data_IF_560708915472
#
_entry.id   IF_560708915472
#
_cell.length_a   1.000
_cell.length_b   1.000
_cell.length_c   1.000
_cell.angle_alpha   90.00
_cell.angle_beta   90.00
_cell.angle_gamma   90.00
#
_symmetry.space_group_name_H-M   'P 1'
#
loop_
_entity.id
_entity.type
_entity.pdbx_description
1 polymer ?
#
# COMPACT_ATOMS: atom_id res chain seq x y z
N UNK A 1 -11.21 -35.40 -46.10
CA UNK A 1 -10.63 -34.38 -45.28
C UNK A 1 -9.49 -32.67 -45.33
N UNK A 2 -9.03 -32.64 -46.46
CA UNK A 2 -8.20 -31.97 -46.18
C UNK A 2 -8.00 -30.29 -47.05
N UNK A 3 -9.54 -30.17 -47.96
CA UNK A 3 -9.42 -29.16 -48.97
C UNK A 3 -10.28 -28.64 -48.86
N UNK A 4 -10.36 -28.13 -47.17
CA UNK A 4 -11.32 -27.46 -46.97
C UNK A 4 -10.70 -26.04 -46.00
N UNK A 5 -9.54 -26.37 -45.81
CA UNK A 5 -8.78 -24.98 -45.27
C UNK A 5 -7.84 -24.41 -45.63
N UNK A 6 -7.97 -24.72 -46.94
CA UNK A 6 -7.05 -23.48 -48.64
C UNK A 6 -7.90 -21.87 -48.73
N UNK A 7 -8.92 -22.40 -49.19
CA UNK A 7 -10.03 -21.01 -49.28
C UNK A 7 -10.19 -20.63 -48.57
N UNK A 8 -9.70 -19.88 -47.34
CA UNK A 8 -10.21 -18.41 -46.90
C UNK A 8 -8.33 -17.85 -46.49
N UNK A 9 -7.95 -17.34 -47.80
CA UNK A 9 -7.13 -16.75 -47.73
C UNK A 9 -7.61 -15.49 -49.10
N UNK A 10 -8.54 -15.27 -49.25
CA UNK A 10 -9.04 -14.33 -50.39
C UNK A 10 -10.46 -13.80 -49.26
N UNK A 11 -9.72 -12.85 -48.42
CA UNK A 11 -10.74 -12.40 -47.83
C UNK A 11 -10.41 -10.84 -47.36
N UNK A 12 -10.53 -9.63 -47.68
CA UNK A 12 -9.54 -7.99 -47.70
C UNK A 12 -9.48 -8.20 -45.95
N UNK A 13 -8.73 -8.36 -45.10
CA UNK A 13 -8.78 -7.19 -43.81
C UNK A 13 -8.32 -5.65 -44.17
N UNK A 14 -9.47 -5.33 -44.23
CA UNK A 14 -9.53 -4.10 -44.82
C UNK A 14 -9.22 -3.27 -43.22
N UNK A 15 -7.98 -3.09 -42.63
CA UNK A 15 -7.76 -2.98 -41.86
C UNK A 15 -8.27 -1.32 -41.65
N UNK A 16 -8.71 -1.26 -40.40
CA UNK A 16 -9.82 -0.58 -40.00
C UNK A 16 -8.61 0.68 -39.09
N UNK A 17 -7.65 1.64 -39.48
CA UNK A 17 -7.42 2.66 -38.86
C UNK A 17 -6.42 2.60 -38.20
N UNK A 18 -4.90 2.78 -38.93
CA UNK A 18 -4.21 3.31 -38.24
C UNK A 18 -3.97 4.84 -37.86
N UNK A 19 -4.66 5.59 -38.21
CA UNK A 19 -5.29 7.06 -37.90
C UNK A 19 -3.62 7.94 -37.51
N UNK A 20 -2.93 8.19 -38.28
CA UNK A 20 -2.06 8.85 -38.52
C UNK A 20 -2.52 10.43 -37.17
N UNK A 21 -2.48 10.57 -35.80
CA UNK A 21 -2.80 11.69 -35.30
C UNK A 21 -1.92 12.62 -35.34
N UNK A 22 -1.02 12.77 -36.21
CA UNK A 22 0.20 13.87 -36.79
C UNK A 22 0.18 14.98 -36.94
N UNK A 23 -1.51 15.66 -37.00
CA UNK A 23 -1.81 17.11 -37.16
C UNK A 23 -2.38 17.12 -35.64
N UNK A 24 -2.86 16.26 -35.04
CA UNK A 24 -3.30 16.37 -33.43
C UNK A 24 -1.72 16.53 -32.40
N UNK A 25 -1.16 15.68 -32.88
CA UNK A 25 -0.01 15.69 -32.46
C UNK A 25 0.77 17.05 -32.21
N UNK A 26 1.20 17.54 -33.47
CA UNK A 26 1.80 18.81 -33.59
C UNK A 26 0.81 19.86 -33.17
N UNK A 27 -1.22 19.66 -32.82
CA UNK A 27 -1.52 21.07 -31.69
C UNK A 27 -0.71 20.61 -30.38
N UNK A 28 -0.95 19.56 -30.24
CA UNK A 28 -1.03 18.96 -28.54
C UNK A 28 0.20 19.62 -27.85
N UNK A 29 1.61 19.56 -29.21
CA UNK A 29 3.19 19.67 -28.78
C UNK A 29 3.26 21.33 -28.59
N UNK A 30 2.24 22.11 -29.17
CA UNK A 30 2.36 23.33 -29.39
C UNK A 30 1.75 23.92 -27.95
N UNK A 31 0.65 23.45 -27.88
CA UNK A 31 -0.26 23.70 -26.48
C UNK A 31 0.11 23.00 -25.12
N UNK A 32 1.00 22.33 -25.19
CA UNK A 32 2.12 21.71 -24.03
C UNK A 32 2.06 22.65 -23.23
N UNK A 33 2.84 23.95 -23.25
CA UNK A 33 3.24 24.95 -22.49
C UNK A 33 1.72 25.52 -21.94
N UNK A 34 0.94 25.55 -22.73
CA UNK A 34 -0.49 25.98 -22.25
C UNK A 34 -1.40 25.32 -21.11
N UNK A 35 -1.46 24.16 -21.76
CA UNK A 35 -1.89 22.58 -20.72
C UNK A 35 -1.18 22.90 -19.25
N UNK A 36 -0.33 22.90 -19.45
CA UNK A 36 0.36 22.62 -17.90
C UNK A 36 0.43 24.43 -17.59
N UNK A 37 0.35 25.47 -17.77
CA UNK A 37 -0.05 26.49 -17.09
C UNK A 37 -1.36 26.13 -16.72
N UNK A 38 -2.51 26.41 -17.51
CA UNK A 38 -3.94 25.81 -17.42
C UNK A 38 -4.01 25.26 -16.19
N UNK A 39 -3.55 23.86 -16.44
CA UNK A 39 -3.36 22.80 -14.53
C UNK A 39 -3.05 23.37 -13.57
N UNK A 40 -1.97 24.50 -13.94
CA UNK A 40 -1.47 25.04 -12.09
C UNK A 40 -2.28 26.04 -12.09
N UNK A 41 -2.59 26.99 -13.08
CA UNK A 41 -4.04 28.16 -12.81
C UNK A 41 -5.28 27.17 -12.19
N UNK A 42 -5.90 25.98 -12.81
CA UNK A 42 -6.87 25.10 -11.98
C UNK A 42 -6.57 25.04 -11.07
N UNK A 43 -5.19 24.45 -10.46
CA UNK A 43 -4.91 24.35 -9.27
C UNK A 43 -4.91 25.21 -8.08
N UNK A 44 -4.44 25.83 -8.48
CA UNK A 44 -4.59 27.34 -7.77
C UNK A 44 -6.13 27.94 -7.49
N UNK A 45 -7.12 27.77 -8.42
CA UNK A 45 -8.75 28.57 -8.04
C UNK A 45 -9.57 26.66 -7.22
N UNK A 46 -8.75 26.01 -7.09
CA UNK A 46 -9.67 24.53 -7.06
C UNK A 46 -9.19 23.99 -5.51
N UNK A 47 -7.99 23.94 -4.95
CA UNK A 47 -6.92 23.28 -4.11
C UNK A 47 -6.47 24.71 -3.30
N UNK A 48 -7.32 24.80 -2.40
CA UNK A 48 -7.02 25.80 -1.04
C UNK A 48 -5.51 25.76 -0.66
N UNK A 49 -4.99 24.43 0.01
CA UNK A 49 -3.89 24.24 0.25
C UNK A 49 -2.60 24.50 -0.52
N UNK A 50 -3.29 24.98 -1.94
CA UNK A 50 -1.62 24.82 -3.23
C UNK A 50 -1.33 26.26 -3.02
N UNK A 51 -2.51 27.29 -2.83
CA UNK A 51 -2.35 28.83 -3.23
C UNK A 51 -1.49 29.05 -1.54
N UNK A 52 -1.85 28.37 -0.32
CA UNK A 52 -0.33 28.29 0.19
C UNK A 52 0.98 28.32 0.49
N UNK A 53 1.02 27.14 -0.69
CA UNK A 53 2.26 26.54 -0.41
C UNK A 53 3.18 28.44 -0.86
N UNK A 54 4.76 27.64 -0.37
CA UNK A 54 5.79 29.05 -0.65
C UNK A 54 5.68 29.11 -2.13
N UNK A 55 6.80 29.77 -2.64
CA UNK A 55 6.77 30.34 -4.26
C UNK A 55 7.38 28.94 -4.98
N UNK A 56 8.79 28.59 -4.13
CA UNK A 56 9.75 27.81 -4.58
C UNK A 56 8.50 26.32 -5.02
N UNK A 57 7.74 25.47 -4.14
CA UNK A 57 7.20 24.69 -3.81
C UNK A 57 6.48 25.08 -5.21
N UNK A 58 5.28 25.55 -5.42
CA UNK A 58 4.52 25.90 -6.49
C UNK A 58 5.32 26.21 -7.80
N UNK A 59 6.69 26.88 -8.19
CA UNK A 59 7.55 26.51 -8.90
C UNK A 59 7.30 25.31 -9.40
N UNK A 60 8.15 24.06 -8.47
CA UNK A 60 8.49 22.82 -8.58
C UNK A 60 7.29 22.47 -9.38
N UNK A 61 6.29 22.37 -8.47
CA UNK A 61 4.51 21.99 -9.38
C UNK A 61 4.11 22.57 -10.90
N UNK A 62 4.71 23.75 -10.92
CA UNK A 62 5.07 23.42 -12.53
C UNK A 62 5.80 22.75 -13.43
N UNK A 63 7.11 22.81 -12.94
CA UNK A 63 8.00 22.00 -13.79
C UNK A 63 7.51 20.86 -14.18
N UNK A 64 7.51 20.03 -12.65
CA UNK A 64 6.56 18.42 -12.91
C UNK A 64 5.30 18.43 -14.37
N UNK A 65 4.03 19.55 -13.36
CA UNK A 65 3.03 19.63 -15.05
C UNK A 65 3.89 19.67 -16.53
N UNK A 66 4.97 20.83 -16.27
CA UNK A 66 5.46 20.46 -17.58
C UNK A 66 6.45 19.30 -18.11
N UNK A 67 6.66 18.84 -17.42
CA UNK A 67 7.27 17.34 -17.56
C UNK A 67 6.29 16.31 -18.23
N UNK A 68 5.40 16.30 -17.19
CA UNK A 68 3.87 15.51 -17.47
C UNK A 68 2.96 15.85 -18.91
N UNK A 69 3.24 17.23 -19.39
CA UNK A 69 2.64 17.50 -20.95
C UNK A 69 3.20 16.93 -22.00
N UNK A 70 5.00 17.06 -21.72
CA UNK A 70 5.83 16.38 -22.34
C UNK A 70 5.73 15.21 -22.92
N UNK A 71 5.62 14.19 -21.31
CA UNK A 71 4.90 12.77 -21.06
C UNK A 71 3.82 12.36 -21.55
N UNK A 72 2.95 13.03 -21.90
CA UNK A 72 1.56 12.99 -22.74
C UNK A 72 2.41 12.69 -24.17
N UNK A 73 2.90 13.95 -25.00
CA UNK A 73 3.01 13.86 -25.97
C UNK A 73 3.72 12.70 -26.37
N UNK A 74 4.85 12.14 -25.61
CA UNK A 74 5.77 11.36 -26.16
C UNK A 74 5.19 10.01 -26.28
N UNK A 75 3.82 9.75 -24.94
CA UNK A 75 3.28 8.45 -25.10
C UNK A 75 2.48 8.34 -26.22
N UNK A 76 1.57 9.64 -27.21
CA UNK A 76 0.78 9.65 -28.31
C UNK A 76 1.73 9.53 -28.92
N UNK A 77 3.21 9.83 -29.41
CA UNK A 77 4.10 9.78 -30.56
C UNK A 77 4.30 8.12 -30.89
N UNK A 78 4.32 7.41 -29.83
CA UNK A 78 4.38 5.83 -29.59
C UNK A 78 3.39 5.27 -30.46
N UNK A 79 2.12 5.58 -30.37
CA UNK A 79 1.07 5.20 -30.50
C UNK A 79 -0.04 4.61 -29.73
N UNK A 80 0.40 5.61 -28.76
CA UNK A 80 -0.79 5.37 -27.50
C UNK A 80 -1.26 3.85 -26.84
N UNK A 81 0.38 3.11 -27.06
CA UNK A 81 -0.06 1.66 -26.20
C UNK A 81 0.97 0.61 -26.84
N UNK A 82 2.00 0.16 -25.87
CA UNK A 82 2.47 -1.33 -25.58
C UNK A 82 2.10 -0.71 -23.81
N UNK A 83 1.80 -1.83 -23.36
CA UNK A 83 1.79 -1.70 -21.37
C UNK A 83 3.27 -1.08 -20.96
N UNK A 84 4.01 -1.86 -21.87
CA UNK A 84 5.78 -1.08 -20.96
C UNK A 84 5.73 0.31 -21.62
N UNK A 85 5.40 0.48 -22.81
CA UNK A 85 5.80 2.23 -22.96
C UNK A 85 5.20 2.77 -22.04
N UNK A 86 4.31 3.06 -21.14
CA UNK A 86 3.10 3.84 -20.54
C UNK A 86 3.80 3.62 -18.97
N UNK A 87 4.15 2.37 -18.43
CA UNK A 87 4.98 1.94 -17.73
C UNK A 87 6.10 2.99 -17.58
N UNK A 88 7.14 3.48 -18.12
CA UNK A 88 8.02 3.72 -18.45
C UNK A 88 7.78 5.08 -18.11
N UNK A 89 6.95 5.88 -18.81
CA UNK A 89 6.68 7.14 -19.00
C UNK A 89 6.02 7.89 -17.87
N UNK A 90 5.21 7.16 -17.04
CA UNK A 90 4.60 7.26 -15.38
C UNK A 90 5.66 7.14 -14.18
N UNK A 91 6.84 6.05 -15.08
CA UNK A 91 7.80 6.32 -13.30
C UNK A 91 8.73 7.44 -14.03
N UNK A 92 8.68 8.01 -14.94
CA UNK A 92 9.48 9.13 -15.73
C UNK A 92 9.21 10.42 -14.96
N UNK A 93 7.47 10.53 -15.40
CA UNK A 93 7.41 12.04 -14.95
C UNK A 93 7.59 12.03 -13.37
N UNK A 94 7.45 11.02 -12.51
CA UNK A 94 7.35 10.47 -10.82
C UNK A 94 8.73 10.83 -10.36
N UNK A 95 9.71 10.92 -11.56
CA UNK A 95 11.64 10.56 -10.84
C UNK A 95 11.76 11.91 -11.34
N UNK A 96 10.95 12.27 -12.67
CA UNK A 96 11.83 13.30 -12.71
C UNK A 96 11.42 15.04 -11.45
N UNK A 97 10.52 14.89 -10.69
CA UNK A 97 10.33 15.60 -9.74
C UNK A 97 10.73 15.89 -8.56
N UNK A 98 11.36 17.46 -7.97
CA UNK A 98 12.66 17.77 -7.55
C UNK A 98 12.49 16.75 -5.91
N UNK A 99 13.77 16.26 -5.39
CA UNK A 99 13.06 15.42 -4.41
C UNK A 99 13.26 16.50 -2.51
N UNK A 100 13.38 17.55 -3.33
CA UNK A 100 12.35 18.35 -2.21
C UNK A 100 10.60 18.96 -2.21
N UNK A 101 10.68 18.76 -3.36
CA UNK A 101 8.50 18.37 -3.79
C UNK A 101 8.50 17.49 -2.96
N UNK A 102 9.13 16.00 -3.73
CA UNK A 102 8.46 14.71 -2.51
C UNK A 102 8.68 14.97 -1.41
N UNK A 103 9.53 15.53 -0.49
CA UNK A 103 9.26 15.88 0.92
C UNK A 103 8.24 16.77 1.67
N UNK A 104 7.72 18.03 0.84
CA UNK A 104 6.65 19.22 0.83
C UNK A 104 5.20 18.75 0.97
N UNK A 105 5.12 18.21 -0.91
CA UNK A 105 4.02 17.68 -0.73
C UNK A 105 3.35 16.14 -0.24
N UNK A 106 2.26 15.75 0.25
CA UNK A 106 2.03 14.46 0.83
C UNK A 106 1.59 13.55 -0.70
N UNK A 107 1.17 12.73 -0.16
CA UNK A 107 1.02 11.54 -1.06
C UNK A 107 -1.00 11.81 -1.68
N UNK A 108 -1.17 12.28 -0.94
CA UNK A 108 -3.00 12.77 -0.61
C UNK A 108 -2.66 14.11 -1.89
N UNK A 109 -2.29 14.78 -2.01
CA UNK A 109 -2.14 16.20 -2.69
C UNK A 109 -1.79 15.91 -3.61
N UNK A 110 -0.73 15.18 -4.31
CA UNK A 110 -0.11 14.35 -5.41
C UNK A 110 -1.03 14.29 -6.10
N UNK A 111 -1.81 13.26 -5.37
CA UNK A 111 -3.22 12.59 -6.34
C UNK A 111 -3.94 14.08 -6.17
N UNK A 112 -4.60 14.59 -5.95
CA UNK A 112 -5.38 15.97 -6.16
C UNK A 112 -4.67 17.00 -7.50
N UNK A 113 -3.18 17.32 -7.78
CA UNK A 113 -3.01 17.83 -8.53
C UNK A 113 -3.12 17.14 -9.88
N UNK A 114 -2.94 15.48 -9.75
CA UNK A 114 -2.91 14.43 -11.26
C UNK A 114 -4.35 14.53 -11.27
N UNK A 115 -5.33 14.58 -10.30
CA UNK A 115 -6.73 14.51 -11.06
C UNK A 115 -7.27 16.14 -11.98
N UNK A 116 -6.72 17.38 -10.81
CA UNK A 116 -6.82 18.21 -11.35
C UNK A 116 -6.56 18.53 -12.93
N UNK A 117 -5.46 17.96 -13.15
CA UNK A 117 -4.74 18.01 -14.36
C UNK A 117 -4.97 17.21 -15.29
N UNK A 118 -5.60 16.15 -15.11
CA UNK A 118 -6.58 15.05 -15.73
C UNK A 118 -7.71 15.35 -16.58
N UNK A 119 -8.38 16.60 -15.64
CA UNK A 119 -9.63 17.34 -15.96
C UNK A 119 -9.26 18.47 -16.69
N UNK A 120 -8.32 18.80 -16.69
CA UNK A 120 -8.16 19.95 -17.39
C UNK A 120 -7.51 19.49 -18.80
N UNK A 121 -6.95 18.84 -18.79
CA UNK A 121 -6.73 17.70 -20.24
C UNK A 121 -7.89 17.34 -21.03
N UNK A 122 -8.63 16.98 -20.76
CA UNK A 122 -10.20 16.55 -20.95
C UNK A 122 -10.71 17.15 -21.14
N UNK A 123 -10.74 18.42 -21.12
CA UNK A 123 -11.84 19.79 -21.21
C UNK A 123 -10.87 20.39 -22.45
N UNK A 124 -9.65 20.18 -22.49
CA UNK A 124 -9.10 20.43 -23.74
C UNK A 124 -9.29 19.49 -24.77
N UNK A 125 -9.80 18.55 -24.57
CA UNK A 125 -9.41 17.54 -26.09
C UNK A 125 -10.23 17.81 -26.84
N UNK A 126 -11.45 18.45 -27.46
CA UNK A 126 -11.96 19.33 -28.47
C UNK A 126 -11.28 20.07 -29.12
N UNK A 127 -10.68 21.29 -28.60
CA UNK A 127 -9.54 22.26 -28.80
C UNK A 127 -8.49 21.76 -29.61
N UNK A 128 -7.47 20.59 -28.98
CA UNK A 128 -6.65 20.23 -29.58
C UNK A 128 -6.84 19.33 -30.74
N UNK A 129 -7.58 18.72 -31.22
CA UNK A 129 -8.10 17.75 -32.27
C UNK A 129 -7.69 18.60 -33.34
N UNK A 130 -7.44 17.59 -34.15
CA UNK A 130 -7.96 18.35 -35.50
C UNK A 130 -8.91 17.40 -36.29
N UNK A 131 -9.62 18.18 -37.28
CA UNK A 131 -10.49 18.01 -37.44
C UNK A 131 -11.12 16.54 -38.26
N UNK A 132 -11.60 15.47 -37.58
CA UNK A 132 -11.66 14.19 -37.51
C UNK A 132 -11.04 13.24 -36.70
N UNK A 133 -9.98 13.74 -36.26
CA UNK A 133 -9.16 13.21 -35.33
C UNK A 133 -9.85 13.18 -33.65
N UNK A 134 -10.92 13.87 -33.47
CA UNK A 134 -11.75 14.19 -31.85
C UNK A 134 -12.02 13.31 -31.19
N UNK A 135 -12.84 11.82 -32.01
CA UNK A 135 -12.62 10.92 -31.51
C UNK A 135 -11.50 10.08 -30.63
N UNK A 136 -10.49 9.85 -31.50
CA UNK A 136 -9.42 8.72 -31.01
C UNK A 136 -8.43 9.82 -30.44
N UNK A 137 -8.25 11.51 -30.36
CA UNK A 137 -8.17 11.88 -29.02
C UNK A 137 -8.64 11.97 -27.99
N UNK A 138 -9.86 11.65 -28.35
CA UNK A 138 -11.05 11.31 -26.70
C UNK A 138 -10.43 10.24 -26.44
N UNK A 139 -10.56 8.92 -26.91
CA UNK A 139 -9.83 7.62 -26.12
C UNK A 139 -8.48 7.59 -26.05
N UNK A 140 -8.14 8.34 -26.54
CA UNK A 140 -6.38 8.19 -26.35
C UNK A 140 -6.06 8.73 -24.81
N UNK A 141 -7.00 10.12 -24.85
CA UNK A 141 -7.05 10.75 -23.27
C UNK A 141 -7.10 9.83 -21.89
N UNK A 142 -8.56 9.33 -22.45
CA UNK A 142 -9.13 8.67 -21.52
C UNK A 142 -8.27 7.06 -21.18
N UNK A 143 -7.40 6.44 -22.44
CA UNK A 143 -6.36 5.85 -21.39
C UNK A 143 -4.99 6.07 -20.62
N UNK A 144 -4.69 7.15 -21.26
CA UNK A 144 -3.79 8.02 -20.82
C UNK A 144 -3.92 8.14 -19.16
N UNK A 145 -5.12 8.59 -18.74
CA UNK A 145 -5.62 9.18 -17.88
C UNK A 145 -5.80 7.92 -16.66
N UNK A 146 -6.48 6.77 -17.31
CA UNK A 146 -6.46 5.58 -16.95
C UNK A 146 -5.11 5.34 -15.79
N UNK A 147 -3.95 5.27 -16.67
CA UNK A 147 -2.79 4.44 -16.77
C UNK A 147 -1.91 5.42 -15.71
N UNK A 148 -2.42 6.80 -15.78
CA UNK A 148 -1.69 7.86 -14.60
C UNK A 148 -2.55 7.43 -13.06
N UNK A 149 -3.57 7.29 -13.21
CA UNK A 149 -4.51 6.82 -12.29
C UNK A 149 -4.04 5.57 -11.73
N UNK A 150 -3.64 4.35 -12.10
CA UNK A 150 -3.01 3.11 -11.68
C UNK A 150 -1.83 3.65 -11.35
N UNK A 151 -1.03 4.10 -11.95
CA UNK A 151 0.59 4.78 -11.53
C UNK A 151 0.86 5.09 -10.07
N UNK A 152 -0.73 6.29 -9.64
CA UNK A 152 -0.40 7.06 -8.59
C UNK A 152 -1.35 5.91 -7.42
N UNK A 153 -1.93 4.89 -7.81
CA UNK A 153 -2.82 4.28 -6.86
C UNK A 153 -1.24 3.02 -6.35
N UNK A 154 -0.44 2.81 -7.31
CA UNK A 154 1.09 1.85 -7.06
C UNK A 154 1.69 2.61 -6.19
N UNK A 155 2.07 4.14 -6.24
CA UNK A 155 2.52 4.65 -5.48
C UNK A 155 2.12 4.72 -3.90
N UNK A 156 0.94 4.77 -3.59
CA UNK A 156 0.22 4.19 -2.37
C UNK A 156 -0.19 3.46 -2.28
N UNK A 157 -0.26 2.34 -2.46
CA UNK A 157 0.09 1.03 -1.98
C UNK A 157 1.17 0.81 -1.44
N UNK A 158 2.50 1.12 -2.18
CA UNK A 158 3.93 0.90 -1.94
C UNK A 158 4.47 1.56 -0.77
N UNK A 159 3.87 2.79 -0.34
CA UNK A 159 3.73 3.85 0.60
C UNK A 159 3.15 3.06 1.61
N UNK A 160 1.79 2.39 1.61
CA UNK A 160 1.08 1.86 2.70
C UNK A 160 1.63 0.55 3.42
N UNK A 161 2.53 -0.42 2.46
CA UNK A 161 3.56 -1.09 2.30
C UNK A 161 4.62 -0.98 3.42
N UNK A 162 5.47 -0.11 2.91
CA UNK A 162 6.53 0.68 3.84
C UNK A 162 6.32 0.47 5.27
N UNK A 163 5.30 1.61 5.18
CA UNK A 163 4.53 1.94 6.49
C UNK A 163 4.05 0.73 7.66
N UNK A 164 3.18 -0.25 7.27
CA UNK A 164 3.29 -1.76 7.34
C UNK A 164 4.68 -2.35 8.07
N UNK A 165 5.30 -2.62 6.95
CA UNK A 165 6.29 -3.07 7.26
C UNK A 165 7.48 -2.66 8.47
N UNK A 166 7.71 -1.24 8.67
CA UNK A 166 8.04 -0.71 9.57
C UNK A 166 7.76 -0.39 10.57
N UNK A 167 6.50 -0.46 11.46
CA UNK A 167 5.50 -0.96 12.49
C UNK A 167 6.05 -2.24 12.72
N UNK A 168 6.09 -3.73 11.72
CA UNK A 168 5.98 -5.45 11.90
C UNK A 168 7.42 -4.87 12.81
N UNK A 169 8.66 -4.18 12.28
CA UNK A 169 9.94 -4.36 12.22
C UNK A 169 10.17 -3.91 13.81
N UNK A 170 9.38 -2.95 14.04
CA UNK A 170 9.53 -2.54 15.82
C UNK A 170 9.18 -3.45 16.64
N UNK A 171 7.42 -4.17 16.35
CA UNK A 171 6.96 -4.72 17.13
C UNK A 171 7.95 -6.36 17.06
N UNK A 172 8.75 -7.02 16.04
CA UNK A 172 9.77 -7.93 15.85
C UNK A 172 10.78 -7.50 16.84
N UNK A 173 11.03 -6.18 17.00
CA UNK A 173 12.34 -6.14 18.06
C UNK A 173 11.67 -6.34 19.41
N UNK A 174 10.65 -5.81 19.81
CA UNK A 174 9.95 -6.17 21.20
C UNK A 174 9.72 -8.04 21.50
N UNK A 175 9.27 -8.33 20.27
CA UNK A 175 8.96 -9.88 20.82
C UNK A 175 10.68 -10.65 20.61
N UNK A 176 11.10 -10.11 19.96
CA UNK A 176 12.64 -11.05 19.93
C UNK A 176 13.15 -10.63 21.23
N UNK A 177 12.98 -9.52 21.99
CA UNK A 177 13.72 -9.31 23.48
C UNK A 177 12.79 -9.45 24.37
N UNK A 178 11.46 -9.83 23.95
CA UNK A 178 10.65 -10.95 25.12
C UNK A 178 11.37 -12.39 24.85
N UNK A 179 11.73 -12.71 23.91
CA UNK A 179 12.20 -14.06 23.62
C UNK A 179 13.21 -14.72 24.05
N UNK A 180 14.24 -13.53 24.28
CA UNK A 180 15.19 -13.61 25.11
C UNK A 180 15.18 -13.44 26.17
N UNK A 181 14.07 -12.67 27.03
CA UNK A 181 14.13 -12.67 28.33
C UNK A 181 15.41 -11.48 28.74
N UNK A 182 15.39 -10.25 27.59
CA UNK A 182 15.98 -8.76 27.73
C UNK A 182 15.19 -8.59 29.40
N UNK A 183 15.95 -7.18 29.97
CA UNK A 183 15.24 -6.85 30.96
C UNK A 183 13.95 -6.12 30.69
N UNK A 184 13.41 -6.15 31.99
CA UNK A 184 11.92 -4.79 31.70
C UNK A 184 12.05 -3.57 31.08
N UNK A 185 12.85 -3.16 31.64
CA UNK A 185 13.32 -1.72 30.85
C UNK A 185 13.88 -1.97 29.44
N UNK A 186 14.14 -2.71 28.97
CA UNK A 186 14.15 -2.94 27.57
C UNK A 186 13.05 -3.21 26.89
N UNK A 187 11.91 -3.80 27.66
CA UNK A 187 10.70 -3.84 27.06
C UNK A 187 9.81 -2.97 26.99
N UNK A 188 9.76 -2.73 28.51
CA UNK A 188 8.91 -1.30 28.41
C UNK A 188 9.49 0.22 27.45
N UNK A 189 10.77 0.16 27.20
CA UNK A 189 11.00 1.34 26.25
C UNK A 189 10.84 0.97 25.04
N UNK A 190 11.15 -0.35 24.51
CA UNK A 190 10.28 -0.46 23.12
C UNK A 190 8.76 -0.84 22.93
N UNK A 191 8.19 -1.21 24.23
CA UNK A 191 6.87 -0.57 24.13
C UNK A 191 6.48 0.70 23.93
N UNK A 192 6.77 1.57 24.76
CA UNK A 192 6.57 2.83 25.13
C UNK A 192 6.89 3.25 23.03
N UNK A 193 7.60 2.84 22.41
CA UNK A 193 7.96 3.24 21.08
C UNK A 193 6.64 3.12 20.03
N UNK A 194 6.23 1.74 20.70
CA UNK A 194 5.06 1.24 19.50
C UNK A 194 3.67 2.08 20.05
N UNK A 195 4.23 2.91 21.02
CA UNK A 195 2.66 3.46 21.73
C UNK A 195 1.26 2.59 22.52
N UNK A 196 2.04 1.40 23.11
CA UNK A 196 1.61 0.38 24.36
C UNK A 196 1.20 1.60 25.36
N UNK A 197 -0.01 0.66 25.84
CA UNK A 197 -0.11 1.45 27.22
C UNK A 197 -0.34 0.93 27.82
N UNK A 198 -0.10 0.67 29.37
CA UNK A 198 0.14 -0.24 30.38
C UNK A 198 -1.47 -0.81 30.50
N UNK A 199 -1.96 -1.44 30.20
CA UNK A 199 -2.96 -2.11 29.81
C UNK A 199 -2.72 -4.06 30.65
N UNK A 200 -3.22 -3.30 32.47
CA UNK A 200 -2.85 -5.01 32.85
C UNK A 200 -4.45 -5.69 32.65
N UNK A 201 -4.89 -7.08 32.57
CA UNK A 201 -3.88 -8.14 32.71
C UNK A 201 -3.13 -8.01 31.30
N UNK A 202 -1.49 -8.52 31.01
CA UNK A 202 -0.83 -8.98 30.03
C UNK A 202 -0.64 -10.30 29.84
N UNK A 203 -1.09 -10.88 28.43
CA UNK A 203 -0.32 -12.27 28.25
C UNK A 203 -0.02 -12.00 27.29
N UNK A 204 0.64 -13.69 27.15
CA UNK A 204 1.37 -14.27 25.52
C UNK A 204 0.76 -15.17 25.01
N UNK A 205 0.51 -15.21 23.62
CA UNK A 205 -0.34 -16.21 23.21
C UNK A 205 0.95 -16.53 22.34
N UNK A 206 1.06 -17.60 21.84
CA UNK A 206 2.16 -18.47 21.04
C UNK A 206 1.26 -19.50 20.22
N UNK A 207 1.29 -19.38 18.76
CA UNK A 207 1.01 -20.32 18.09
C UNK A 207 1.96 -20.51 16.61
N UNK A 208 1.94 -21.45 15.80
CA UNK A 208 2.06 -21.05 14.50
C UNK A 208 2.00 -19.69 13.32
N UNK A 209 2.61 -19.47 13.02
CA UNK A 209 2.57 -18.60 12.17
C UNK A 209 1.84 -19.27 10.59
N UNK A 210 0.55 -18.31 10.27
CA UNK A 210 0.17 -18.92 8.86
C UNK A 210 0.64 -18.77 7.32
N UNK A 211 2.47 -17.90 7.49
CA UNK A 211 3.39 -18.07 6.63
C UNK A 211 2.53 -16.74 5.56
N UNK A 212 3.47 -15.86 4.46
CA UNK A 212 3.41 -15.16 3.91
C UNK A 212 3.70 -13.65 4.55
N UNK A 213 3.26 -12.60 3.89
CA UNK A 213 3.79 -11.40 4.83
C UNK A 213 3.78 -11.21 6.35
N UNK A 214 4.78 -10.91 6.68
CA UNK A 214 4.48 -10.46 8.20
C UNK A 214 3.77 -9.11 9.00
N UNK A 215 3.88 -8.20 8.16
CA UNK A 215 2.98 -7.18 7.50
C UNK A 215 1.49 -7.47 7.99
N UNK A 216 1.09 -8.30 6.81
CA UNK A 216 -0.49 -8.58 6.70
C UNK A 216 -0.92 -9.48 7.87
N UNK A 217 0.13 -10.27 8.37
CA UNK A 217 -0.40 -11.58 9.67
C UNK A 217 -0.94 -10.35 10.79
N UNK A 218 -0.15 -9.37 11.29
CA UNK A 218 -0.51 -8.60 11.78
C UNK A 218 -1.16 -7.68 11.84
N UNK A 219 -1.29 -7.03 10.86
CA UNK A 219 -2.67 -6.59 10.59
C UNK A 219 -3.94 -7.33 10.55
N UNK A 220 -3.90 -8.50 10.38
CA UNK A 220 -5.20 -9.66 10.69
C UNK A 220 -5.35 -9.31 12.01
N UNK A 221 -4.16 -9.67 12.89
CA UNK A 221 -4.17 -9.29 14.92
C UNK A 221 -5.14 -7.85 15.39
N UNK A 222 -4.76 -7.16 14.64
CA UNK A 222 -4.85 -5.75 15.26
C UNK A 222 -6.02 -5.49 14.62
N UNK A 223 -6.72 -5.74 13.06
CA UNK A 223 -8.06 -5.79 12.94
C UNK A 223 -9.23 -6.63 14.13
N UNK A 224 -8.99 -7.84 14.47
CA UNK A 224 -9.35 -8.77 15.75
C UNK A 224 -9.21 -7.84 16.43
N UNK A 225 -8.38 -7.66 17.61
CA UNK A 225 -8.04 -6.80 18.46
C UNK A 225 -8.50 -5.72 18.59
N UNK A 226 -8.82 -5.02 17.69
CA UNK A 226 -9.83 -3.75 17.92
C UNK A 226 -11.45 -3.72 17.91
N UNK A 227 -11.86 -5.32 16.77
CA UNK A 227 -12.90 -5.58 17.57
C UNK A 227 -13.40 -6.14 19.10
N UNK A 228 -12.92 -6.61 19.49
CA UNK A 228 -12.72 -7.38 20.82
C UNK A 228 -12.62 -6.51 21.87
N UNK A 229 -11.51 -5.13 21.47
CA UNK A 229 -11.37 -4.36 22.68
C UNK A 229 -10.22 -4.54 23.44
N UNK A 230 -9.49 -4.98 23.23
CA UNK A 230 -7.76 -5.41 23.32
C UNK A 230 -6.93 -4.59 22.73
N UNK A 231 -5.87 -4.24 23.63
CA UNK A 231 -4.42 -4.09 22.74
C UNK A 231 -3.81 -5.40 22.25
N UNK A 232 -2.94 -5.33 21.34
CA UNK A 232 -1.81 -6.51 21.11
C UNK A 232 -0.72 -5.98 20.49
N UNK A 233 0.04 -6.68 20.60
CA UNK A 233 1.74 -5.88 19.85
C UNK A 233 2.11 -7.80 19.61
N UNK A 234 2.45 -7.28 18.06
CA UNK A 234 2.43 -9.14 17.77
C UNK A 234 3.76 -8.98 17.20
N UNK A 235 4.96 -10.37 16.73
CA UNK A 235 5.31 -10.31 16.15
C UNK A 235 6.15 -12.21 15.34
N UNK A 236 6.41 -12.35 14.36
CA UNK A 236 7.01 -13.51 13.80
C UNK A 236 7.99 -13.83 14.30
N UNK A 237 8.79 -14.41 14.99
CA UNK A 237 9.98 -15.44 15.27
C UNK A 237 10.12 -16.72 14.69
N UNK A 238 10.93 -17.09 13.58
CA UNK A 238 11.41 -18.33 12.89
C UNK A 238 9.34 -18.51 12.28
N UNK A 239 9.05 -19.83 12.60
CA UNK A 239 7.88 -20.18 11.94
C UNK A 239 6.53 -20.10 13.21
N UNK A 240 7.18 -19.11 14.07
CA UNK A 240 6.08 -18.61 15.27
C UNK A 240 5.15 -17.52 15.51
N UNK A 241 4.01 -17.41 15.61
CA UNK A 241 3.45 -15.94 15.46
C UNK A 241 3.42 -15.94 17.30
N UNK A 242 3.88 -14.58 17.94
CA UNK A 242 3.87 -14.33 19.31
C UNK A 242 3.15 -13.06 19.34
N UNK A 243 1.51 -13.57 20.37
CA UNK A 243 1.00 -12.17 20.06
C UNK A 243 1.03 -11.65 21.64
N UNK A 244 1.67 -10.71 22.17
CA UNK A 244 1.26 -10.29 23.81
C UNK A 244 -0.04 -9.07 23.85
N UNK A 245 -0.79 -9.48 24.50
CA UNK A 245 -2.15 -9.39 25.02
C UNK A 245 -2.33 -8.36 26.26
N UNK A 246 -3.04 -7.05 26.21
CA UNK A 246 -3.40 -6.25 27.25
C UNK A 246 -4.70 -6.22 27.29
N UNK A 247 -5.09 -5.12 28.64
CA UNK A 247 -6.65 -5.31 29.01
C UNK A 247 -7.89 -6.62 28.98
N UNK A 248 -7.14 -7.62 28.33
CA UNK A 248 -8.27 -8.69 28.18
C UNK A 248 -8.30 -9.58 29.27
N UNK A 249 -9.39 -9.41 30.23
CA UNK A 249 -9.95 -9.93 31.42
C UNK A 249 -9.44 -11.25 31.86
N UNK A 250 -9.62 -12.09 30.39
CA UNK A 250 -9.89 -13.32 29.94
C UNK A 250 -8.68 -13.60 28.56
N UNK A 251 -7.81 -13.73 28.64
CA UNK A 251 -6.71 -13.73 27.92
C UNK A 251 -6.64 -14.64 26.83
N UNK A 252 -7.62 -16.21 27.51
CA UNK A 252 -7.45 -17.26 26.65
C UNK A 252 -9.33 -17.44 25.97
N UNK A 253 -10.22 -16.69 26.16
CA UNK A 253 -11.28 -16.21 25.31
C UNK A 253 -10.90 -15.10 24.30
N UNK A 254 -10.30 -14.25 24.61
CA UNK A 254 -9.52 -13.10 23.88
C UNK A 254 -8.44 -13.84 22.96
N UNK A 255 -7.95 -14.73 22.72
CA UNK A 255 -7.32 -15.47 21.88
C UNK A 255 -7.83 -16.24 21.37
N UNK A 256 -9.05 -16.70 21.67
CA UNK A 256 -9.74 -17.61 20.72
C UNK A 256 -10.57 -16.85 19.79
N UNK A 257 -10.73 -15.43 19.95
CA UNK A 257 -11.61 -14.74 18.76
C UNK A 257 -9.83 -14.44 17.92
N UNK A 258 -9.40 -14.08 17.94
CA UNK A 258 -7.85 -14.18 17.44
C UNK A 258 -7.37 -15.34 16.39
N UNK A 259 -7.97 -16.79 16.71
CA UNK A 259 -7.23 -18.13 16.34
C UNK A 259 -7.26 -17.80 14.40
N UNK A 260 -8.09 -17.37 13.93
CA UNK A 260 -8.05 -17.32 12.55
C UNK A 260 -6.40 -16.44 11.87
N UNK A 261 -6.33 -16.12 13.00
CA UNK A 261 -4.65 -15.26 12.69
C UNK A 261 -3.87 -15.60 12.62
N UNK A 262 -4.05 -17.20 13.48
CA UNK A 262 -2.94 -18.15 13.79
C UNK A 262 -2.89 -19.24 12.44
N UNK A 263 -2.04 -20.02 12.06
CA UNK A 263 -1.90 -20.99 11.49
C UNK A 263 -2.10 -22.54 12.27
N UNK A 264 -2.40 -23.46 11.44
CA UNK A 264 -2.28 -24.85 11.39
C UNK A 264 -2.16 -25.41 12.91
N UNK A 265 -2.04 -25.90 13.77
CA UNK A 265 -1.79 -26.26 14.77
C UNK A 265 -1.97 -26.19 16.17
N UNK A 266 -1.17 -26.24 17.30
CA UNK A 266 -1.55 -25.67 18.54
C UNK A 266 -0.88 -23.89 18.61
N UNK A 267 -2.17 -23.64 19.36
CA UNK A 267 -2.31 -22.02 19.93
C UNK A 267 -2.46 -22.14 21.21
N UNK A 268 -1.01 -21.70 22.16
CA UNK A 268 -1.26 -21.56 23.26
C UNK A 268 -0.94 -20.04 24.11
N UNK A 269 -1.97 -20.36 25.63
CA UNK A 269 -1.57 -18.41 26.18
C UNK A 269 -0.83 -19.06 27.58
N UNK A 270 0.40 -17.80 27.44
CA UNK A 270 0.81 -18.17 29.25
C UNK A 270 -0.70 -17.55 30.33
N UNK A 271 0.19 -17.68 31.18
CA UNK A 271 -0.69 -17.01 32.49
C UNK A 271 -0.65 -15.11 32.52
N UNK A 272 -2.15 -14.68 33.07
CA UNK A 272 -2.16 -13.31 32.74
C UNK A 272 -0.56 -13.04 33.87
N UNK A 273 -0.21 -11.73 33.33
CA UNK A 273 0.46 -11.10 34.23
C UNK A 273 0.21 -9.46 35.08
N UNK A 274 0.45 -8.91 35.83
CA UNK A 274 -0.02 -7.76 36.46
C UNK A 274 0.32 -6.63 35.42
N UNK A 275 1.67 -7.25 34.67
CA UNK A 275 2.14 -5.40 33.94
C UNK A 275 3.31 -6.59 32.73
N UNK A 276 3.48 -5.31 32.22
CA UNK A 276 4.60 -6.18 31.23
C UNK A 276 6.07 -6.08 31.74
N UNK A 277 5.98 -6.09 32.74
CA UNK A 277 7.46 -5.89 33.82
C UNK A 277 7.62 -7.62 33.85
N UNK A 278 6.65 -8.03 34.24
CA UNK A 278 6.31 -9.76 34.34
C UNK A 278 5.64 -10.22 33.19
N UNK A 279 6.30 -9.97 31.81
CA UNK A 279 5.48 -10.33 30.50
C UNK A 279 6.19 -11.64 30.33
N UNK A 280 7.61 -11.30 30.46
CA UNK A 280 8.54 -12.49 30.03
C UNK A 280 8.19 -13.81 30.92
N UNK A 281 7.38 -14.10 32.16
CA UNK A 281 7.14 -15.12 32.55
C UNK A 281 5.61 -15.60 31.72
N UNK A 282 4.80 -14.98 31.24
CA UNK A 282 4.35 -15.45 30.86
C UNK A 282 4.12 -15.74 29.12
N UNK A 283 5.69 -15.16 28.61
CA UNK A 283 5.71 -15.55 27.23
C UNK A 283 7.06 -17.13 27.55
N UNK A 284 7.64 -17.35 28.41
CA UNK A 284 8.08 -18.85 28.74
C UNK A 284 7.01 -19.50 29.09
N UNK A 285 6.39 -19.58 29.93
CA UNK A 285 4.84 -20.65 30.10
C UNK A 285 4.49 -21.10 28.74
N UNK A 286 4.27 -20.03 27.87
CA UNK A 286 3.07 -20.07 26.72
C UNK A 286 4.47 -20.86 25.51
N UNK A 287 5.60 -20.58 25.22
CA UNK A 287 6.53 -21.26 24.65
C UNK A 287 6.75 -22.69 25.08
N UNK A 288 6.73 -22.74 26.63
CA UNK A 288 7.15 -24.13 26.92
C UNK A 288 5.92 -24.80 26.60
N UNK A 289 4.86 -24.69 26.80
CA UNK A 289 3.31 -25.25 26.64
C UNK A 289 3.37 -25.05 25.16
N UNK A 290 3.50 -24.17 24.27
CA UNK A 290 3.50 -24.76 22.44
C UNK A 290 4.65 -25.65 22.41
N UNK A 291 5.83 -25.77 22.98
CA UNK A 291 6.79 -26.97 22.84
C UNK A 291 5.68 -28.44 23.09
N UNK A 292 4.99 -28.43 23.83
CA UNK A 292 4.63 -29.77 24.61
C UNK A 292 3.04 -30.20 24.21
N UNK A 293 2.40 -28.74 23.36
CA UNK A 293 1.11 -29.39 23.12
C UNK A 293 0.88 -30.28 21.72
N UNK A 294 1.62 -30.82 21.28
CA UNK A 294 1.82 -31.85 20.30
C UNK A 294 1.96 -32.66 20.44
N UNK A 295 2.06 -33.17 21.85
CA UNK A 295 2.39 -34.71 22.80
C UNK A 295 0.57 -34.41 23.46
N UNK A 296 -0.14 -33.69 23.25
CA UNK A 296 -1.67 -33.81 23.95
C UNK A 296 -2.33 -33.87 23.00
N UNK A 297 -2.97 -34.75 22.37
CA UNK A 297 -4.00 -34.89 21.36
C UNK A 297 -5.22 -34.08 21.25
N UNK A 298 -5.84 -34.03 22.72
CA UNK A 298 -7.19 -33.38 22.90
C UNK A 298 -7.09 -32.32 23.38
N UNK A 299 -5.89 -31.46 23.37
CA UNK A 299 -5.68 -30.03 23.41
C UNK A 299 -6.76 -28.89 23.37
N UNK A 300 -7.63 -28.51 23.91
CA UNK A 300 -8.06 -27.24 23.52
C UNK A 300 -7.30 -26.38 22.73
N UNK A 301 -7.94 -25.80 21.98
CA UNK A 301 -7.29 -24.71 20.69
C UNK A 301 -8.01 -22.92 21.41
N UNK A 302 -7.70 -22.48 22.21
CA UNK A 302 -6.02 -21.96 22.50
C UNK A 302 -5.89 -23.11 23.60
N UNK A 303 -4.97 -23.68 24.05
CA UNK A 303 -4.69 -24.43 25.31
C UNK A 303 -4.38 -23.25 26.58
N UNK A 304 -4.42 -23.17 27.72
CA UNK A 304 -4.54 -21.89 28.55
C UNK A 304 -2.73 -22.79 29.62
N UNK A 305 -2.10 -22.42 29.83
CA UNK A 305 -1.09 -22.71 30.49
C UNK A 305 -0.64 -21.99 32.12
N UNK A 306 -1.47 -23.06 33.07
CA UNK A 306 -1.54 -22.61 34.23
C UNK A 306 -0.26 -23.09 35.12
N UNK A 307 0.13 -22.26 35.71
CA UNK A 307 1.38 -23.01 36.67
C UNK A 307 1.02 -23.60 37.40
N UNK A 308 1.60 -24.80 37.77
CA UNK A 308 0.87 -25.88 39.08
C UNK A 308 1.76 -25.16 40.34
#
# INVERSE_FOLDING_TARGET
MESLVRTCLAGAVNEPGSSDLSATLRRIERAAGALATASVARMDETLPWFRELPADQRSWVMLVAQAGARSLVQWLRQGGGTADSTQEVSDEVFATAPQALARSISLQQTVALIKVTIEVVEEQVSHLAAKGEEQQLREAVLRFSREIAFAAARVYARAAESRGSWDARLQALLVDALLRGDSPDVLASRAAALGWTDAPPVAVAVGRSPGGEVAAVLHTVYRQARRIGVEVIGGVHGDRLVIVLGGAADPVAATEKLLTAFGDGPVVVGPAVPSLDEVTDSARAALAGFRAAPAWPTAPRPVPVSYP
#
